data_IF_742551280271
#
_entry.id   IF_742551280271
#
_cell.length_a   1.000
_cell.length_b   1.000
_cell.length_c   1.000
_cell.angle_alpha   90.00
_cell.angle_beta   90.00
_cell.angle_gamma   90.00
#
_symmetry.space_group_name_H-M   'P 1'
#
loop_
_entity.id
_entity.type
_entity.pdbx_description
1 polymer ?
#
# COMPACT_ATOMS: atom_id res chain seq x y z
N UNK A 1 20.17 -47.91 -29.22
CA UNK A 1 21.03 -46.57 -29.08
C UNK A 1 19.74 -45.95 -29.67
N UNK A 2 19.92 -44.93 -28.49
CA UNK A 2 19.19 -43.73 -28.75
C UNK A 2 19.76 -42.18 -27.66
N UNK A 3 20.69 -41.66 -28.68
CA UNK A 3 21.57 -40.48 -28.17
C UNK A 3 20.39 -39.95 -27.13
N UNK A 4 20.93 -39.64 -25.76
CA UNK A 4 20.72 -38.54 -24.77
C UNK A 4 20.82 -37.07 -26.16
N UNK A 5 20.15 -36.27 -26.11
CA UNK A 5 20.78 -35.03 -26.45
C UNK A 5 19.85 -34.03 -24.88
N UNK A 6 20.68 -33.55 -24.00
CA UNK A 6 20.45 -33.50 -23.45
C UNK A 6 20.91 -31.70 -23.86
N UNK A 7 19.75 -30.40 -24.32
CA UNK A 7 19.89 -29.67 -24.53
C UNK A 7 19.79 -28.47 -23.22
N UNK A 8 20.77 -27.59 -22.73
CA UNK A 8 21.00 -26.56 -22.75
C UNK A 8 20.12 -25.15 -23.42
N UNK A 9 19.11 -24.74 -22.54
CA UNK A 9 18.50 -23.84 -22.89
C UNK A 9 16.86 -23.43 -21.99
N UNK A 10 17.42 -23.25 -20.93
CA UNK A 10 15.85 -22.60 -20.07
C UNK A 10 16.77 -22.27 -18.40
N UNK A 11 17.36 -20.91 -18.58
CA UNK A 11 17.54 -19.96 -17.68
C UNK A 11 17.74 -18.55 -18.14
N UNK A 12 16.68 -17.85 -18.70
CA UNK A 12 16.33 -16.31 -19.16
C UNK A 12 14.90 -16.06 -19.10
N UNK A 13 14.19 -16.62 -18.92
CA UNK A 13 12.61 -16.51 -18.65
C UNK A 13 12.43 -16.62 -17.26
N UNK A 14 11.73 -15.17 -17.01
CA UNK A 14 11.05 -15.55 -15.51
C UNK A 14 11.29 -15.48 -14.16
N UNK A 15 12.56 -14.25 -14.01
CA UNK A 15 12.16 -13.81 -12.64
C UNK A 15 11.44 -12.61 -12.55
N UNK A 16 10.08 -13.45 -12.59
CA UNK A 16 8.96 -12.28 -11.99
C UNK A 16 9.48 -11.40 -10.59
N UNK A 17 8.98 -10.39 -10.89
CA UNK A 17 9.48 -9.02 -9.68
C UNK A 17 9.07 -10.32 -8.51
N UNK A 18 9.96 -9.96 -7.34
CA UNK A 18 9.13 -10.34 -6.23
C UNK A 18 7.82 -9.46 -5.41
N UNK A 19 7.19 -8.10 -6.55
CA UNK A 19 6.26 -8.24 -6.20
C UNK A 19 4.87 -9.47 -7.11
N UNK A 20 5.23 -9.46 -8.19
CA UNK A 20 4.58 -10.24 -8.42
C UNK A 20 4.36 -12.02 -8.52
N UNK A 21 5.51 -12.25 -7.20
CA UNK A 21 5.61 -13.89 -6.58
C UNK A 21 4.66 -13.36 -5.28
N UNK A 22 4.72 -12.43 -4.19
CA UNK A 22 3.81 -12.06 -3.63
C UNK A 22 2.73 -11.83 -3.96
N UNK A 23 1.96 -11.46 -5.00
CA UNK A 23 0.57 -11.26 -5.60
C UNK A 23 0.04 -12.40 -5.86
N UNK A 24 1.04 -13.54 -6.06
CA UNK A 24 0.69 -15.07 -6.49
C UNK A 24 0.90 -15.93 -5.30
N UNK A 25 1.16 -15.57 -4.31
CA UNK A 25 1.44 -15.94 -3.00
C UNK A 25 0.29 -15.46 -2.62
N UNK A 26 -0.33 -14.30 -2.90
CA UNK A 26 -1.53 -13.85 -1.65
C UNK A 26 -2.69 -14.64 -2.63
N UNK A 27 -3.35 -15.17 -1.81
CA UNK A 27 -5.09 -15.40 -2.22
C UNK A 27 -5.67 -13.97 -2.57
N UNK A 28 -6.43 -13.78 -3.47
CA UNK A 28 -7.08 -12.35 -3.60
C UNK A 28 -8.38 -12.70 -2.82
N UNK A 29 -8.76 -11.61 -2.25
CA UNK A 29 -9.98 -12.27 -1.71
C UNK A 29 -11.02 -11.80 -2.40
N UNK A 30 -12.30 -12.75 -2.35
CA UNK A 30 -13.43 -12.51 -3.05
C UNK A 30 -14.27 -11.30 -3.02
N UNK A 31 -14.33 -10.08 -3.10
CA UNK A 31 -15.23 -9.05 -2.18
C UNK A 31 -16.43 -8.97 -2.80
N UNK A 32 -16.59 -9.54 -3.98
CA UNK A 32 -18.35 -9.78 -4.69
C UNK A 32 -18.89 -10.91 -4.28
N UNK A 33 -18.12 -11.84 -3.44
CA UNK A 33 -18.78 -12.79 -2.85
C UNK A 33 -18.86 -12.42 -1.51
N UNK A 34 -19.04 -11.30 -0.68
CA UNK A 34 -19.29 -10.88 0.25
C UNK A 34 -20.46 -10.21 -0.15
N UNK A 35 -20.76 -10.06 -1.18
CA UNK A 35 -22.68 -8.74 -1.34
C UNK A 35 -23.39 -10.07 -1.66
N UNK A 36 -24.95 -9.29 -0.73
CA UNK A 36 -25.61 -10.30 -0.90
C UNK A 36 -26.22 -10.15 -2.47
N UNK A 37 -27.06 -12.08 -2.28
CA UNK A 37 -27.37 -12.45 -3.68
C UNK A 37 -28.90 -11.58 -3.70
N UNK A 38 -29.39 -10.88 -3.05
CA UNK A 38 -30.47 -9.83 -3.48
C UNK A 38 -29.96 -8.38 -3.88
N UNK A 39 -30.42 -8.28 -4.85
CA UNK A 39 -28.94 -6.83 -5.34
C UNK A 39 -30.29 -5.92 -4.72
N UNK A 40 -30.77 -6.17 -4.23
CA UNK A 40 -31.41 -4.66 -3.63
C UNK A 40 -31.41 -4.20 -2.56
N UNK A 41 -30.86 -4.90 -1.96
CA UNK A 41 -30.87 -4.47 -0.65
C UNK A 41 -29.12 -3.26 -0.13
N UNK A 42 -29.95 -2.19 0.51
CA UNK A 42 -28.45 -1.13 0.94
C UNK A 42 -27.97 -1.32 1.82
N UNK A 43 -26.48 -1.27 1.75
CA UNK A 43 -25.81 -1.16 2.49
C UNK A 43 -25.61 -1.12 3.98
N UNK A 44 -26.65 -0.55 4.28
CA UNK A 44 -27.09 0.03 5.45
C UNK A 44 -27.98 -0.78 6.25
N UNK A 45 -28.60 -1.69 5.99
CA UNK A 45 -29.59 -2.72 6.20
C UNK A 45 -28.94 -4.12 5.85
N UNK A 46 -28.14 -4.38 5.30
CA UNK A 46 -26.97 -5.61 4.78
C UNK A 46 -26.40 -6.24 6.43
N UNK A 47 -26.22 -7.06 5.85
CA UNK A 47 -25.73 -8.47 6.78
C UNK A 47 -24.39 -7.48 7.80
N UNK A 48 -23.90 -7.75 8.56
CA UNK A 48 -22.67 -7.62 9.62
C UNK A 48 -21.46 -8.14 8.84
N UNK A 49 -21.61 -9.57 7.61
CA UNK A 49 -20.40 -9.97 6.77
C UNK A 49 -19.99 -9.34 5.85
N UNK A 50 -21.26 -8.30 5.09
CA UNK A 50 -21.21 -7.38 4.26
C UNK A 50 -20.64 -6.39 4.25
N UNK A 51 -21.13 -5.69 5.66
CA UNK A 51 -20.90 -4.33 6.58
C UNK A 51 -19.37 -4.52 6.44
N UNK A 52 -18.76 -5.47 7.31
CA UNK A 52 -17.76 -5.52 7.72
C UNK A 52 -16.45 -5.94 6.27
N UNK A 53 -16.72 -6.60 5.13
CA UNK A 53 -15.87 -6.69 3.97
C UNK A 53 -16.28 -5.27 3.44
N UNK A 54 -17.06 -4.22 3.20
CA UNK A 54 -16.53 -3.14 3.03
C UNK A 54 -15.74 -2.20 3.79
N UNK A 55 -15.49 -2.43 5.19
CA UNK A 55 -15.01 -1.75 5.86
C UNK A 55 -13.89 -2.40 6.06
N UNK A 56 -13.78 -3.67 6.03
CA UNK A 56 -12.06 -4.41 6.00
C UNK A 56 -10.84 -3.94 4.34
N UNK A 57 -12.05 -3.76 3.24
CA UNK A 57 -12.05 -3.59 1.61
C UNK A 57 -11.53 -2.24 1.82
N UNK A 58 -11.71 -0.98 2.47
CA UNK A 58 -11.21 0.42 2.71
C UNK A 58 -9.99 0.36 3.59
N UNK A 59 -10.16 -0.32 4.69
CA UNK A 59 -8.86 -0.14 5.12
C UNK A 59 -8.15 -0.32 4.36
N UNK A 60 -8.06 -2.10 3.89
CA UNK A 60 -6.88 -2.23 3.69
C UNK A 60 -6.09 -1.68 2.02
N UNK A 61 -7.22 -1.44 1.40
CA UNK A 61 -6.83 -0.26 0.07
C UNK A 61 -5.90 1.46 0.64
N UNK A 62 -6.01 1.34 1.46
CA UNK A 62 -5.72 3.09 2.31
C UNK A 62 -4.47 2.49 2.32
N UNK A 63 -4.67 0.95 3.34
CA UNK A 63 -3.36 0.94 3.85
C UNK A 63 -1.88 0.59 2.66
N UNK A 64 -2.76 0.15 1.70
CA UNK A 64 -1.70 -0.22 0.78
C UNK A 64 -1.06 1.51 -0.36
N UNK A 65 -1.65 2.11 0.12
CA UNK A 65 -1.68 3.84 -0.53
C UNK A 65 -0.36 4.18 0.42
N UNK A 66 0.11 3.16 1.62
CA UNK A 66 0.92 4.16 2.69
C UNK A 66 1.15 5.10 3.21
N UNK A 67 -0.20 5.11 3.57
CA UNK A 67 -0.73 5.94 4.80
C UNK A 67 -0.49 5.26 6.14
N UNK A 68 -0.47 6.66 7.17
CA UNK A 68 -0.16 6.30 8.26
C UNK A 68 -1.46 5.47 8.92
N UNK A 69 -1.12 4.64 10.25
CA UNK A 69 -2.47 3.86 10.88
C UNK A 69 -3.57 4.53 11.22
N UNK A 70 -3.15 6.02 11.97
CA UNK A 70 -4.14 6.36 12.44
C UNK A 70 -5.25 7.19 11.22
N UNK A 71 -4.73 7.23 10.14
CA UNK A 71 -5.41 7.60 9.66
C UNK A 71 -6.65 6.23 8.75
N UNK A 72 -6.12 4.71 8.47
CA UNK A 72 -6.95 4.00 8.17
C UNK A 72 -7.71 3.93 8.99
N UNK A 73 -7.31 3.91 10.61
CA UNK A 73 -8.18 3.65 11.40
C UNK A 73 -9.60 4.48 11.92
N UNK A 74 -9.20 5.65 11.48
CA UNK A 74 -10.03 6.93 11.52
C UNK A 74 -11.03 6.76 10.49
N UNK A 75 -11.16 5.96 9.54
CA UNK A 75 -11.39 6.00 8.24
C UNK A 75 -11.93 4.79 8.09
N UNK A 76 -11.72 3.57 8.33
CA UNK A 76 -12.77 2.32 9.10
C UNK A 76 -13.89 2.75 10.03
N UNK A 77 -13.33 3.62 11.08
CA UNK A 77 -14.34 3.63 12.04
C UNK A 77 -15.68 4.73 11.95
N UNK A 78 -14.65 5.64 10.92
CA UNK A 78 -15.92 6.47 10.28
C UNK A 78 -17.05 5.98 9.83
N UNK A 79 -16.49 5.04 8.82
CA UNK A 79 -17.34 4.60 7.69
C UNK A 79 -17.95 2.96 8.78
N UNK A 80 -17.81 2.91 9.74
CA UNK A 80 -18.02 1.42 10.16
C UNK A 80 -19.52 2.83 11.48
N UNK A 81 -19.46 3.50 11.74
CA UNK A 81 -20.35 4.57 12.14
C UNK A 81 -21.65 4.55 11.52
N UNK A 82 -21.30 5.33 10.36
CA UNK A 82 -22.12 5.09 9.00
C UNK A 82 -23.21 3.91 8.98
N UNK A 83 -22.26 2.96 8.67
CA UNK A 83 -22.78 1.76 8.33
C UNK A 83 -23.83 0.80 10.02
N UNK A 84 -23.53 2.02 11.11
CA UNK A 84 -24.41 1.48 12.13
C UNK A 84 -23.96 0.24 12.71
N UNK A 85 -22.32 0.11 12.94
CA UNK A 85 -21.71 -1.30 13.47
C UNK A 85 -20.27 -0.91 14.14
N UNK A 86 -20.24 -1.44 15.07
CA UNK A 86 -19.00 -0.90 16.07
C UNK A 86 -17.91 -1.35 15.48
N UNK A 87 -16.73 -0.94 15.29
CA UNK A 87 -15.30 -1.75 14.77
C UNK A 87 -14.24 -1.27 15.43
N UNK A 88 -13.48 -2.29 15.83
CA UNK A 88 -12.36 -2.30 16.67
C UNK A 88 -11.08 -2.88 15.73
N UNK A 89 -10.25 -1.75 15.52
CA UNK A 89 -8.75 -1.68 14.57
C UNK A 89 -8.09 -2.20 15.13
N UNK A 90 -6.76 -2.77 15.09
CA UNK A 90 -5.40 -2.92 14.77
C UNK A 90 -5.00 -2.76 13.73
N UNK A 91 -4.06 -1.70 13.54
CA UNK A 91 -3.57 -2.08 11.69
C UNK A 91 -1.60 -2.05 12.27
N UNK A 92 -1.07 -2.83 11.33
CA UNK A 92 -0.03 -3.02 11.30
C UNK A 92 0.83 -2.15 10.12
N UNK A 93 1.87 -2.75 10.14
CA UNK A 93 2.91 -2.38 8.64
C UNK A 93 2.14 -2.80 7.35
N UNK A 94 1.71 -4.21 7.24
CA UNK A 94 1.14 -4.95 5.93
C UNK A 94 0.10 -6.00 6.64
N UNK A 95 -0.71 -5.35 7.49
CA UNK A 95 -1.96 -5.85 8.09
C UNK A 95 -3.03 -5.28 8.60
N UNK A 96 -3.91 -5.89 8.94
CA UNK A 96 -5.07 -4.86 9.52
C UNK A 96 -5.79 -6.30 10.34
N UNK A 97 -5.89 -6.04 11.42
CA UNK A 97 -6.97 -6.64 12.01
C UNK A 97 -8.03 -6.09 12.57
N UNK A 98 -9.47 -6.46 12.68
CA UNK A 98 -10.46 -5.74 13.15
C UNK A 98 -11.25 -6.70 13.21
N UNK A 99 -12.30 -5.90 14.23
CA UNK A 99 -13.77 -7.21 14.76
C UNK A 99 -15.12 -5.69 14.60
N UNK A 100 -15.98 -6.71 14.15
CA UNK A 100 -16.77 -5.70 13.48
C UNK A 100 -18.78 -6.14 14.54
N UNK A 101 -18.71 -5.48 15.19
CA UNK A 101 -20.03 -5.67 16.36
C UNK A 101 -21.35 -4.95 15.83
N UNK A 102 -22.76 -5.25 15.46
CA UNK A 102 -23.97 -4.82 15.29
C UNK A 102 -24.76 -5.08 16.77
N UNK A 103 -24.22 -5.61 17.69
CA UNK A 103 -25.14 -5.87 18.75
C UNK A 103 -25.56 -7.44 19.23
N UNK A 104 -25.29 -8.40 18.15
CA UNK A 104 -25.35 -9.86 18.32
C UNK A 104 -24.92 -10.64 17.84
N UNK A 105 -24.11 -10.34 16.67
CA UNK A 105 -22.95 -10.65 16.26
C UNK A 105 -21.63 -10.23 16.06
N UNK A 106 -20.49 -11.11 16.20
CA UNK A 106 -18.83 -10.30 15.97
C UNK A 106 -18.28 -10.75 14.63
N UNK A 107 -17.95 -10.42 13.71
CA UNK A 107 -17.06 -10.75 12.65
C UNK A 107 -15.81 -10.27 13.18
N UNK A 108 -15.36 -11.21 13.08
CA UNK A 108 -13.17 -10.65 13.40
C UNK A 108 -12.29 -11.09 11.97
N UNK A 109 -11.53 -9.93 11.29
CA UNK A 109 -10.84 -10.60 9.98
C UNK A 109 -9.57 -10.53 10.43
N UNK A 110 -8.91 -11.12 10.14
CA UNK A 110 -7.31 -10.49 9.65
C UNK A 110 -6.98 -10.35 8.30
N UNK A 111 -6.58 -8.84 7.46
CA UNK A 111 -6.05 -8.47 6.33
C UNK A 111 -5.18 -8.32 6.02
N UNK A 112 -4.16 -8.99 5.25
CA UNK A 112 -2.62 -8.48 4.88
C UNK A 112 -2.74 -8.19 3.17
N UNK A 113 -1.81 -7.60 3.13
CA UNK A 113 -1.25 -6.39 1.89
C UNK A 113 0.00 -6.99 1.50
N UNK A 114 -0.18 -7.27 -0.19
CA UNK A 114 1.28 -8.22 -0.29
C UNK A 114 1.91 -6.87 -0.78
N UNK A 115 2.01 -5.59 -1.34
CA UNK A 115 2.67 -4.70 -1.27
C UNK A 115 2.50 -3.72 -0.85
N UNK A 116 3.02 -2.51 -0.99
CA UNK A 116 2.68 -1.23 0.26
C UNK A 116 3.87 -0.23 -0.83
N UNK A 117 3.22 0.79 -1.16
CA UNK A 117 4.09 2.41 -1.73
C UNK A 117 3.11 3.18 -1.86
N UNK A 118 3.63 4.47 -1.98
CA UNK A 118 2.59 5.75 -1.83
C UNK A 118 1.84 6.47 -2.96
N UNK A 119 1.22 6.17 -3.03
CA UNK A 119 0.05 6.49 -4.06
C UNK A 119 -0.99 7.21 -3.57
N UNK A 120 -0.55 8.69 -3.57
CA UNK A 120 -1.61 9.63 -3.05
C UNK A 120 -2.80 10.05 -3.65
N UNK A 121 -2.86 9.64 -4.99
CA UNK A 121 -4.17 9.61 -6.07
C UNK A 121 -5.29 8.68 -5.62
N UNK A 122 -4.66 7.64 -5.25
CA UNK A 122 -5.52 6.78 -4.78
C UNK A 122 -6.11 6.52 -3.26
N UNK A 123 -5.23 7.30 -2.36
CA UNK A 123 -5.51 7.94 -1.11
C UNK A 123 -6.56 8.66 -0.61
N UNK A 124 -6.60 9.79 -1.77
CA UNK A 124 -7.39 10.99 -2.17
C UNK A 124 -8.82 10.62 -2.60
N UNK A 125 -8.95 10.02 -3.53
CA UNK A 125 -10.15 9.30 -3.83
C UNK A 125 -10.79 8.54 -3.03
N UNK A 126 -9.96 7.44 -1.91
CA UNK A 126 -10.42 6.76 -0.96
C UNK A 126 -10.89 7.91 0.22
N UNK A 127 -10.17 8.11 0.50
CA UNK A 127 -11.04 9.53 1.27
C UNK A 127 -11.92 10.38 1.07
N UNK A 128 -12.11 10.51 0.06
CA UNK A 128 -13.06 11.29 -0.60
C UNK A 128 -14.21 10.51 -0.62
N UNK A 129 -14.29 8.80 -0.62
CA UNK A 129 -15.36 8.35 -0.48
C UNK A 129 -15.55 8.18 0.32
N UNK A 130 -15.04 8.00 1.57
CA UNK A 130 -15.18 7.68 2.84
C UNK A 130 -15.97 9.63 3.36
N UNK A 131 -15.71 10.57 2.76
CA UNK A 131 -16.15 11.55 3.02
C UNK A 131 -17.84 11.59 2.96
N UNK A 132 -17.87 11.31 1.44
CA UNK A 132 -18.97 11.57 0.77
C UNK A 132 -19.88 9.88 1.24
N UNK A 133 -19.36 8.98 1.81
CA UNK A 133 -20.58 8.35 1.93
C UNK A 133 -21.78 8.18 2.80
N UNK A 134 -22.10 9.26 3.55
CA UNK A 134 -23.37 9.24 4.30
C UNK A 134 -24.44 9.95 3.43
N UNK A 135 -23.54 10.56 2.06
CA UNK A 135 -24.76 11.24 1.34
C UNK A 135 -24.63 10.52 0.12
N UNK A 136 -23.77 10.02 -0.36
CA UNK A 136 -24.19 9.44 -1.97
C UNK A 136 -23.79 7.98 -2.03
N UNK A 137 -23.41 7.30 -1.03
CA UNK A 137 -22.68 5.69 -1.09
C UNK A 137 -23.43 4.90 -0.07
N UNK A 138 -24.35 5.29 1.11
CA UNK A 138 -25.07 4.72 2.23
C UNK A 138 -26.23 4.00 1.39
N UNK A 139 -26.78 4.96 0.34
CA UNK A 139 -27.94 4.21 -0.53
C UNK A 139 -27.83 2.89 -1.72
N UNK A 140 -26.64 2.75 -2.30
CA UNK A 140 -25.82 1.43 -2.66
C UNK A 140 -26.07 0.52 -2.09
N UNK A 141 -26.34 -0.89 -2.87
CA UNK A 141 -25.82 -2.09 -2.67
C UNK A 141 -24.34 -2.35 -2.46
N UNK A 142 -23.96 -3.77 -1.48
CA UNK A 142 -22.50 -3.67 -1.42
C UNK A 142 -21.92 -4.31 -2.45
N UNK A 143 -22.30 -4.56 -3.74
CA UNK A 143 -22.18 -5.17 -5.16
C UNK A 143 -21.66 -3.63 -5.91
N UNK A 144 -22.75 -2.75 -5.82
CA UNK A 144 -22.09 -0.87 -6.29
C UNK A 144 -20.79 -0.42 -5.36
N UNK A 145 -20.92 -0.69 -4.53
CA UNK A 145 -19.89 -0.31 -3.59
C UNK A 145 -18.52 -0.88 -3.82
N UNK A 146 -18.46 -2.07 -3.90
CA UNK A 146 -17.37 -2.93 -4.22
C UNK A 146 -17.00 -2.62 -5.91
N UNK A 147 -17.66 -2.78 -6.54
CA UNK A 147 -17.13 -1.98 -8.32
C UNK A 147 -16.80 -0.23 -8.10
N UNK A 148 -17.22 0.39 -7.13
CA UNK A 148 -16.43 1.75 -7.03
C UNK A 148 -15.49 1.42 -6.40
N UNK A 149 -15.16 0.85 -5.60
CA UNK A 149 -13.63 0.39 -4.56
C UNK A 149 -12.92 -0.13 -5.43
N UNK A 150 -13.24 -0.85 -6.77
CA UNK A 150 -12.80 -1.99 -7.70
C UNK A 150 -11.75 -0.31 -8.58
N UNK A 151 -12.27 0.33 -8.98
CA UNK A 151 -12.28 1.96 -9.87
C UNK A 151 -11.57 2.20 -9.17
N UNK A 152 -11.29 2.48 -7.92
CA UNK A 152 -10.33 3.29 -6.87
C UNK A 152 -9.40 2.39 -6.89
N UNK A 153 -9.32 0.96 -6.64
CA UNK A 153 -8.08 0.34 -6.57
C UNK A 153 -7.51 -0.09 -7.85
N UNK A 154 -7.51 0.04 -8.89
CA UNK A 154 -7.25 0.31 -10.30
C UNK A 154 -6.38 1.65 -10.87
N UNK A 155 -6.44 3.04 -9.55
CA UNK A 155 -5.46 4.04 -9.90
C UNK A 155 -4.15 3.79 -9.70
N UNK A 156 -3.24 3.63 -11.00
CA UNK A 156 -2.30 3.74 -10.93
C UNK A 156 -1.52 4.88 -9.90
N UNK A 157 0.34 4.98 -9.67
CA UNK A 157 0.70 6.05 -9.65
C UNK A 157 0.82 6.74 -9.91
N UNK A 158 0.91 8.40 -10.10
CA UNK A 158 1.13 9.63 -11.21
C UNK A 158 2.39 9.52 -11.90
N UNK A 159 3.20 8.84 -11.01
CA UNK A 159 5.02 9.22 -11.30
C UNK A 159 5.48 7.85 -11.37
N UNK A 160 6.54 8.18 -12.29
CA UNK A 160 7.69 6.80 -12.42
C UNK A 160 8.52 7.20 -11.72
N UNK A 161 9.27 5.81 -11.40
CA UNK A 161 10.16 5.77 -9.97
C UNK A 161 11.27 5.93 -9.96
N UNK A 162 11.83 6.93 -11.04
CA UNK A 162 12.74 8.03 -11.48
C UNK A 162 12.33 9.57 -11.12
N UNK A 163 11.55 9.53 -11.10
CA UNK A 163 10.43 11.11 -10.85
C UNK A 163 10.42 11.15 -9.20
N UNK A 164 10.41 9.97 -8.75
CA UNK A 164 9.77 10.00 -7.33
C UNK A 164 11.58 10.20 -6.82
N UNK A 165 12.26 9.32 -6.83
CA UNK A 165 13.82 9.68 -6.86
C UNK A 165 14.44 10.62 -6.79
N UNK A 166 14.11 11.61 -8.10
CA UNK A 166 14.70 12.87 -8.26
C UNK A 166 13.80 13.46 -7.13
N UNK A 167 12.99 13.70 -6.78
CA UNK A 167 12.17 14.33 -6.07
C UNK A 167 12.12 14.41 -4.29
N UNK A 168 12.84 12.64 -3.69
CA UNK A 168 13.21 12.81 -2.63
C UNK A 168 14.42 13.21 -2.36
N UNK A 169 15.36 13.06 -3.28
CA UNK A 169 16.77 13.87 -3.15
C UNK A 169 16.71 14.75 -3.24
N UNK A 170 16.06 15.93 -4.22
CA UNK A 170 15.80 17.39 -3.79
C UNK A 170 15.52 17.14 -2.58
N UNK A 171 14.37 16.99 -2.00
CA UNK A 171 13.89 16.83 -0.73
C UNK A 171 14.90 16.98 0.79
N UNK A 172 15.98 15.82 0.10
CA UNK A 172 17.36 15.55 0.94
C UNK A 172 17.98 16.93 1.14
N UNK A 173 18.50 17.57 -0.49
CA UNK A 173 19.16 18.65 -0.52
C UNK A 173 18.59 19.67 0.34
N UNK A 174 17.30 20.29 0.36
CA UNK A 174 16.19 21.12 0.71
C UNK A 174 16.61 21.35 2.79
N UNK A 175 16.15 19.82 3.12
CA UNK A 175 16.37 19.56 4.41
C UNK A 175 17.81 19.96 5.08
N UNK A 176 18.80 19.44 4.10
CA UNK A 176 20.42 19.87 4.38
C UNK A 176 19.97 20.91 4.86
N UNK A 177 19.70 21.92 4.00
CA UNK A 177 19.93 23.40 3.86
C UNK A 177 19.10 23.98 5.36
N UNK A 178 18.14 23.39 5.61
CA UNK A 178 17.15 23.45 6.42
C UNK A 178 18.12 23.65 7.95
N UNK A 179 18.49 22.43 8.25
CA UNK A 179 19.21 21.85 8.79
C UNK A 179 20.75 22.85 9.27
N UNK A 180 20.93 23.85 8.21
CA UNK A 180 22.06 24.56 8.61
C UNK A 180 23.23 24.12 7.76
N UNK A 181 22.78 23.11 6.90
CA UNK A 181 24.24 22.68 6.22
C UNK A 181 24.65 23.70 4.90
N UNK A 182 26.14 24.00 4.49
CA UNK A 182 26.11 24.68 3.35
C UNK A 182 25.76 24.02 2.13
N UNK A 183 26.08 24.88 1.03
CA UNK A 183 26.03 24.15 -0.99
C UNK A 183 26.17 23.04 -1.00
N UNK A 184 27.79 22.85 -0.24
CA UNK A 184 28.73 21.61 -0.40
C UNK A 184 27.90 20.13 0.60
N UNK A 185 27.48 20.44 1.13
CA UNK A 185 26.79 19.78 1.93
C UNK A 185 25.37 19.35 1.39
N UNK A 186 24.47 20.07 0.66
CA UNK A 186 23.35 20.07 -0.08
C UNK A 186 23.87 18.83 -0.90
N UNK A 187 24.60 19.55 -2.06
CA UNK A 187 24.96 18.47 -3.30
C UNK A 187 25.06 17.49 -2.98
N UNK A 188 26.47 16.89 -1.54
CA UNK A 188 26.39 15.94 -1.45
C UNK A 188 25.38 14.69 -1.04
N UNK A 189 24.30 15.86 -0.14
CA UNK A 189 23.31 14.94 0.32
C UNK A 189 22.00 14.44 -0.99
N UNK A 190 22.24 15.32 -1.44
CA UNK A 190 21.44 15.16 -2.79
C UNK A 190 22.05 14.01 -3.60
N UNK A 191 23.48 13.65 -4.33
CA UNK A 191 24.22 12.86 -4.46
C UNK A 191 23.93 11.29 -4.01
N UNK A 192 23.76 11.30 -2.07
CA UNK A 192 24.07 10.38 -1.26
C UNK A 192 22.21 9.54 -1.30
N UNK A 193 21.28 10.51 -1.50
CA UNK A 193 19.94 10.29 -1.43
C UNK A 193 19.50 9.66 -2.75
N UNK A 194 20.13 10.05 -4.22
CA UNK A 194 20.05 9.74 -5.36
C UNK A 194 20.80 7.92 -5.41
N UNK A 195 21.68 7.73 -4.89
CA UNK A 195 22.15 7.00 -4.66
C UNK A 195 21.47 5.54 -3.95
N UNK A 196 20.87 6.59 -2.75
CA UNK A 196 20.42 5.63 -1.55
C UNK A 196 18.90 4.92 -2.32
N UNK A 197 18.52 6.03 -3.20
CA UNK A 197 17.00 5.42 -3.98
C UNK A 197 17.16 4.38 -4.71
N UNK A 198 18.47 4.23 -5.70
CA UNK A 198 18.72 3.67 -6.68
C UNK A 198 18.85 1.92 -5.84
N UNK A 199 19.44 2.05 -5.11
CA UNK A 199 19.90 0.76 -4.17
C UNK A 199 18.36 0.19 -3.60
N UNK A 200 17.90 0.97 -3.08
CA UNK A 200 16.27 0.45 -2.52
C UNK A 200 15.03 0.12 -4.02
N UNK A 201 15.32 1.11 -4.91
CA UNK A 201 14.49 0.05 -6.29
C UNK A 201 15.36 -1.21 -6.44
N UNK A 202 16.39 -1.25 -6.67
CA UNK A 202 17.07 -2.41 -7.29
C UNK A 202 16.73 -3.44 -6.10
N UNK A 203 17.32 -3.33 -4.71
CA UNK A 203 16.63 -3.98 -3.86
C UNK A 203 15.52 -4.56 -3.32
N UNK A 204 14.40 -3.97 -4.05
CA UNK A 204 12.73 -3.77 -4.61
C UNK A 204 12.97 -5.22 -5.24
N UNK A 205 13.34 -4.93 -6.36
CA UNK A 205 13.68 -6.20 -7.37
C UNK A 205 14.13 -7.66 -7.03
N UNK A 206 14.94 -7.97 -6.14
CA UNK A 206 15.68 -9.25 -5.47
C UNK A 206 15.02 -9.23 -4.02
N UNK A 207 13.75 -9.31 -3.97
CA UNK A 207 12.95 -9.82 -3.34
C UNK A 207 13.40 -9.86 -1.66
N UNK A 208 14.09 -8.42 -1.31
CA UNK A 208 14.40 -8.41 0.40
C UNK A 208 13.17 -7.64 0.91
N UNK A 209 12.81 -8.42 2.55
CA UNK A 209 11.95 -7.57 2.51
C UNK A 209 11.92 -6.21 2.67
N UNK A 210 10.70 -5.54 3.35
CA UNK A 210 10.95 -4.52 3.31
C UNK A 210 11.55 -3.56 4.50
N UNK A 211 11.61 -3.79 5.31
CA UNK A 211 12.87 -3.66 6.63
C UNK A 211 14.28 -3.72 6.09
N UNK A 212 14.85 -4.65 5.41
CA UNK A 212 15.87 -4.74 4.97
C UNK A 212 16.21 -4.06 3.91
N UNK A 213 15.39 -3.55 3.03
CA UNK A 213 15.54 -3.02 2.07
C UNK A 213 15.14 -1.40 2.65
N UNK A 214 14.67 -1.09 3.63
CA UNK A 214 15.04 0.45 4.22
C UNK A 214 16.60 0.14 5.24
N UNK A 215 16.69 -0.42 5.93
CA UNK A 215 17.92 -0.64 6.76
C UNK A 215 19.61 -0.28 5.87
N UNK A 216 19.38 -1.21 4.42
CA UNK A 216 20.57 -1.31 3.36
C UNK A 216 20.72 0.01 2.72
N UNK A 217 19.18 0.63 1.94
CA UNK A 217 19.44 1.87 1.70
C UNK A 217 19.82 2.86 1.97
N UNK A 218 19.35 2.89 3.27
CA UNK A 218 19.55 4.07 4.33
C UNK A 218 21.29 4.34 4.90
N UNK A 219 21.66 3.05 5.38
CA UNK A 219 23.02 2.92 5.75
C UNK A 219 24.03 3.14 4.29
N UNK A 220 23.64 2.84 2.94
CA UNK A 220 24.86 3.20 2.04
C UNK A 220 24.66 4.37 1.58
N UNK A 221 23.01 5.27 2.01
CA UNK A 221 22.99 6.97 1.34
C UNK A 221 24.09 7.50 2.85
N UNK A 222 23.75 7.00 4.01
CA UNK A 222 24.68 7.49 5.34
C UNK A 222 26.01 7.45 4.71
N UNK A 223 26.60 5.93 4.42
CA UNK A 223 28.47 5.98 4.03
C UNK A 223 28.40 6.51 3.51
N UNK A 224 27.99 6.91 1.82
CA UNK A 224 27.88 7.64 1.15
C UNK A 224 28.57 9.22 1.03
N UNK A 225 27.46 9.63 1.67
CA UNK A 225 27.58 10.85 2.77
C UNK A 225 28.40 10.98 3.31
N UNK A 226 28.73 10.15 3.82
CA UNK A 226 29.94 10.22 5.43
C UNK A 226 31.48 10.27 4.30
N UNK A 227 31.64 9.46 3.29
CA UNK A 227 32.66 8.81 2.21
C UNK A 227 33.22 10.65 1.79
N UNK A 228 31.87 10.81 0.85
CA UNK A 228 32.16 12.69 0.48
C UNK A 228 32.19 13.45 0.78
N UNK A 229 32.01 14.12 2.07
CA UNK A 229 32.00 14.65 3.15
C UNK A 229 33.30 14.53 3.61
N UNK A 230 34.06 13.90 3.72
CA UNK A 230 35.37 13.57 3.96
C UNK A 230 36.39 13.78 3.37
N UNK A 231 35.75 13.83 1.70
CA UNK A 231 36.93 13.86 0.57
C UNK A 231 37.03 15.13 -0.30
N UNK A 232 35.59 16.03 0.31
CA UNK A 232 35.22 17.65 0.28
C UNK A 232 36.01 18.69 1.28
#
# INVERSE_FOLDING_TARGET
>A
MQKSNTGKTANSANAGSYIDIMEKNHMEIPWHDYASADSNVLICKAGLIEKASVIGRVGLIMLSCGTGAWRVRTSMNRLSKELGVTCTVDVGLMSIEFNCFDGHDCVSQSLCIANTGVNTSKLYRMEQFVDNFPNEEANLTGEEIHQKLDEIEKIHALYSPLRLGLASALACCAFTFLLGGGPVEMILAFVAAGIGNLIRTKLIKHHFTLYMNIAVSVSAACLVYALLLKAA
#
